data_IF_471041141948
#
_entry.id   IF_471041141948
#
_cell.length_a   1.000
_cell.length_b   1.000
_cell.length_c   1.000
_cell.angle_alpha   90.00
_cell.angle_beta   90.00
_cell.angle_gamma   90.00
#
_symmetry.space_group_name_H-M   'P 1'
#
loop_
_entity.id
_entity.type
_entity.pdbx_description
1 polymer ?
#
# COMPACT_ATOMS: atom_id res chain seq x y z
N UNK A 1 1.16 -43.33 41.94
CA UNK A 1 2.25 -43.04 41.93
C UNK A 1 1.89 -41.71 40.93
N UNK A 2 2.16 -40.50 41.61
CA UNK A 2 2.52 -39.32 40.75
C UNK A 2 3.52 -38.74 40.56
N UNK A 3 4.50 -38.67 39.47
CA UNK A 3 5.59 -37.82 39.25
C UNK A 3 5.45 -36.24 39.11
N UNK A 4 5.43 -35.37 39.75
CA UNK A 4 5.57 -33.81 39.60
C UNK A 4 6.74 -33.37 39.70
N UNK A 5 7.53 -33.05 38.26
CA UNK A 5 8.59 -32.34 38.10
C UNK A 5 8.18 -30.90 37.96
N UNK A 6 8.86 -29.90 38.51
CA UNK A 6 8.94 -28.50 38.67
C UNK A 6 10.36 -28.22 37.62
N UNK A 7 10.51 -27.65 36.60
CA UNK A 7 11.22 -26.42 36.53
C UNK A 7 11.04 -25.01 36.51
N UNK A 8 11.35 -24.31 37.11
CA UNK A 8 12.02 -22.85 36.99
C UNK A 8 12.19 -22.36 35.82
N UNK A 9 11.68 -21.39 35.11
CA UNK A 9 12.57 -20.57 34.06
C UNK A 9 12.26 -18.94 34.50
N UNK A 10 13.60 -18.42 34.99
CA UNK A 10 13.65 -17.14 35.33
C UNK A 10 13.90 -16.12 34.07
N UNK A 11 12.84 -15.41 33.83
CA UNK A 11 13.22 -14.45 32.78
C UNK A 11 14.10 -13.06 32.74
N UNK A 12 14.93 -12.51 32.25
CA UNK A 12 15.35 -11.40 32.71
C UNK A 12 14.57 -10.05 31.99
N UNK A 13 14.40 -9.35 33.03
CA UNK A 13 13.69 -8.19 32.60
C UNK A 13 15.11 -7.02 31.88
N UNK A 14 14.10 -6.68 30.84
CA UNK A 14 15.07 -5.50 30.27
C UNK A 14 14.90 -4.49 31.10
N UNK A 15 16.14 -3.64 31.42
CA UNK A 15 16.26 -2.32 31.81
C UNK A 15 15.89 -1.64 31.18
N UNK A 16 15.10 -0.59 30.86
CA UNK A 16 15.54 0.87 30.75
C UNK A 16 16.72 1.74 30.88
N UNK A 17 17.52 2.24 29.56
CA UNK A 17 18.47 2.90 30.19
C UNK A 17 18.27 4.22 29.89
N UNK A 18 18.31 4.90 31.30
CA UNK A 18 17.70 6.47 31.44
C UNK A 18 19.02 6.63 31.20
N UNK A 19 19.66 8.17 30.39
CA UNK A 19 20.69 8.53 30.33
C UNK A 19 20.85 9.46 30.77
N UNK A 20 21.58 9.82 32.39
CA UNK A 20 22.13 10.54 33.29
C UNK A 20 23.16 11.71 33.26
N UNK A 21 22.40 12.74 32.56
CA UNK A 21 23.09 14.19 32.33
C UNK A 21 24.36 14.27 33.39
N UNK A 22 25.78 14.08 33.36
CA UNK A 22 26.59 14.19 34.66
C UNK A 22 27.18 15.99 34.17
N UNK A 23 26.48 16.92 35.55
CA UNK A 23 26.65 18.44 35.63
C UNK A 23 28.50 18.37 36.18
N UNK A 24 29.40 18.20 35.68
CA UNK A 24 30.51 18.54 36.71
C UNK A 24 31.12 20.40 35.92
N UNK A 25 30.65 20.69 37.39
CA UNK A 25 31.21 22.27 37.42
C UNK A 25 33.21 22.08 37.76
N UNK A 26 33.73 22.71 37.02
CA UNK A 26 35.13 23.09 37.19
C UNK A 26 35.03 24.61 37.32
N UNK A 27 35.81 25.35 38.29
CA UNK A 27 36.26 26.56 38.38
C UNK A 27 37.32 26.72 37.82
N UNK A 28 37.82 27.37 36.94
CA UNK A 28 39.02 27.50 36.54
C UNK A 28 38.92 29.12 35.69
N UNK A 29 39.73 30.54 36.13
CA UNK A 29 39.78 31.34 36.10
C UNK A 29 40.47 31.71 34.46
N UNK A 30 40.00 32.59 33.85
CA UNK A 30 41.08 33.84 32.77
C UNK A 30 41.74 33.07 31.50
N UNK A 31 41.15 33.57 30.71
CA UNK A 31 41.39 34.85 29.44
C UNK A 31 40.47 34.44 28.39
N UNK A 32 40.33 35.68 28.28
CA UNK A 32 39.65 36.19 26.75
C UNK A 32 39.58 35.86 25.80
N UNK A 33 38.79 34.73 25.06
CA UNK A 33 38.39 34.57 23.69
C UNK A 33 37.25 34.51 23.62
N UNK A 34 36.53 35.62 22.41
CA UNK A 34 35.42 35.63 22.46
C UNK A 34 34.72 34.64 20.89
N UNK A 35 34.57 33.36 21.48
CA UNK A 35 34.27 32.53 20.78
C UNK A 35 32.45 32.73 20.49
N UNK A 36 32.17 32.65 19.28
CA UNK A 36 30.77 33.30 18.68
C UNK A 36 30.61 30.90 18.68
N UNK A 37 29.86 30.89 19.56
CA UNK A 37 29.19 29.44 19.34
C UNK A 37 27.97 30.04 18.59
N UNK A 38 28.52 30.60 17.51
CA UNK A 38 27.59 30.18 16.12
C UNK A 38 26.90 29.08 15.78
N UNK A 39 26.12 28.06 16.63
CA UNK A 39 25.67 26.94 16.36
C UNK A 39 24.64 27.45 15.67
N UNK A 40 25.34 26.46 13.92
CA UNK A 40 24.77 26.12 12.64
C UNK A 40 23.23 25.82 13.24
N UNK A 41 22.03 26.36 13.02
CA UNK A 41 20.60 25.73 12.94
C UNK A 41 20.53 25.11 11.45
N UNK A 42 20.47 24.21 11.89
CA UNK A 42 20.43 23.17 10.63
C UNK A 42 19.20 23.41 10.28
N UNK A 43 18.88 24.08 9.50
CA UNK A 43 17.77 24.51 8.89
C UNK A 43 17.07 23.35 7.91
N UNK A 44 16.44 22.82 8.22
CA UNK A 44 15.64 21.67 7.52
C UNK A 44 14.96 22.14 6.38
N UNK A 45 14.90 22.19 5.50
CA UNK A 45 13.64 23.13 4.16
C UNK A 45 12.87 22.00 4.26
N UNK A 46 12.04 22.91 4.33
CA UNK A 46 10.07 22.45 4.23
C UNK A 46 9.89 21.53 2.49
N UNK A 47 8.79 21.19 3.10
CA UNK A 47 8.36 19.81 1.35
C UNK A 47 8.30 20.74 0.47
N UNK A 48 8.01 21.97 0.69
CA UNK A 48 8.00 22.89 -0.94
C UNK A 48 9.18 23.02 -1.11
N UNK A 49 10.02 23.31 -0.41
CA UNK A 49 11.64 23.85 -0.52
C UNK A 49 12.28 22.43 -1.23
N UNK A 50 12.10 21.46 -1.10
CA UNK A 50 12.89 20.63 -1.01
C UNK A 50 12.32 19.53 -2.43
N UNK A 51 10.94 19.24 -2.36
CA UNK A 51 10.61 18.56 -3.46
C UNK A 51 10.26 19.08 -4.74
N UNK A 52 10.19 19.20 -5.44
CA UNK A 52 10.20 20.03 -6.89
C UNK A 52 8.72 20.00 -7.26
N UNK A 53 8.03 20.89 -7.64
CA UNK A 53 6.64 21.17 -7.78
C UNK A 53 6.88 20.12 -9.22
N UNK A 54 5.54 19.46 -9.28
CA UNK A 54 5.28 18.68 -10.19
C UNK A 54 5.05 19.79 -11.93
N UNK A 55 6.04 19.23 -12.38
CA UNK A 55 5.90 19.91 -14.61
C UNK A 55 4.16 19.12 -14.48
N UNK A 56 3.60 20.28 -15.41
CA UNK A 56 2.50 19.63 -16.17
C UNK A 56 1.84 19.30 -15.01
N UNK A 57 0.83 18.08 -15.73
CA UNK A 57 -0.50 17.36 -14.98
C UNK A 57 0.10 15.76 -14.43
N UNK A 58 0.82 15.95 -13.05
CA UNK A 58 1.16 15.01 -12.91
C UNK A 58 0.25 13.02 -12.50
N UNK A 59 -1.29 13.84 -12.55
CA UNK A 59 -2.40 12.78 -12.92
C UNK A 59 -2.37 11.94 -14.13
N UNK A 60 -1.40 12.08 -15.07
CA UNK A 60 -1.40 11.49 -16.43
C UNK A 60 -0.37 10.15 -16.24
N UNK A 61 0.31 10.78 -14.98
CA UNK A 61 1.12 9.31 -14.89
C UNK A 61 0.46 8.43 -13.99
N UNK A 62 -1.08 8.21 -13.54
CA UNK A 62 -2.12 7.72 -13.47
C UNK A 62 -3.21 7.74 -14.51
N UNK A 63 -3.10 7.56 -15.46
CA UNK A 63 -4.08 7.02 -16.62
C UNK A 63 -3.56 6.08 -16.99
N UNK A 64 -4.09 4.88 -17.71
CA UNK A 64 -3.61 3.77 -18.00
C UNK A 64 -3.68 4.32 -19.78
N UNK A 65 -4.04 5.39 -20.20
CA UNK A 65 -3.54 5.58 -22.20
C UNK A 65 -2.44 6.59 -21.81
N UNK A 66 -2.08 6.96 -20.82
CA UNK A 66 -0.91 7.67 -20.81
C UNK A 66 0.07 6.70 -20.52
N UNK A 67 0.34 5.39 -20.11
CA UNK A 67 1.31 5.25 -19.38
C UNK A 67 1.73 4.03 -20.64
N UNK A 68 3.15 3.72 -20.79
CA UNK A 68 3.62 2.81 -21.40
C UNK A 68 3.70 1.94 -20.66
N UNK A 69 2.73 0.90 -20.80
CA UNK A 69 3.00 -0.46 -19.68
C UNK A 69 3.59 -1.44 -20.81
N UNK A 70 3.98 -2.68 -20.30
CA UNK A 70 4.43 -3.83 -21.00
C UNK A 70 3.18 -4.38 -21.25
N UNK A 71 2.77 -5.11 -22.54
CA UNK A 71 1.97 -5.70 -23.02
C UNK A 71 1.93 -6.99 -22.69
N UNK A 72 1.02 -7.76 -22.45
CA UNK A 72 0.95 -9.49 -22.52
C UNK A 72 2.22 -10.21 -23.29
N UNK A 73 2.99 -10.98 -22.27
CA UNK A 73 4.25 -11.62 -23.08
C UNK A 73 5.25 -10.91 -23.86
N UNK A 74 5.15 -9.81 -23.38
CA UNK A 74 6.22 -8.57 -24.27
C UNK A 74 8.04 -9.28 -23.66
N UNK A 75 7.99 -9.94 -22.17
CA UNK A 75 9.32 -9.43 -21.68
C UNK A 75 9.62 -8.42 -21.48
N UNK A 76 8.82 -7.43 -21.18
CA UNK A 76 9.06 -6.11 -20.95
C UNK A 76 9.40 -5.71 -19.71
N UNK A 77 8.22 -5.94 -18.66
CA UNK A 77 8.34 -6.01 -17.21
C UNK A 77 9.91 -6.14 -16.80
N UNK A 78 10.86 -5.29 -15.71
CA UNK A 78 12.07 -5.56 -15.16
C UNK A 78 11.51 -5.70 -13.73
N UNK A 79 12.03 -6.64 -13.16
CA UNK A 79 12.29 -6.88 -11.79
C UNK A 79 13.45 -5.96 -11.32
N UNK A 80 12.81 -5.39 -10.22
CA UNK A 80 13.67 -4.35 -9.66
C UNK A 80 14.88 -4.74 -8.99
N UNK A 81 16.06 -4.24 -9.10
CA UNK A 81 17.12 -4.71 -8.09
C UNK A 81 16.93 -4.39 -6.76
N UNK A 82 17.62 -5.03 -6.24
CA UNK A 82 17.50 -5.31 -4.74
C UNK A 82 18.26 -3.91 -4.10
N UNK A 83 18.64 -3.25 -4.96
CA UNK A 83 19.40 -1.49 -4.95
C UNK A 83 18.29 -0.86 -4.75
N UNK A 84 17.80 -0.92 -5.87
CA UNK A 84 16.61 0.31 -6.35
C UNK A 84 15.46 0.18 -5.12
N UNK A 85 14.98 -1.13 -5.14
CA UNK A 85 14.33 -1.57 -3.76
C UNK A 85 14.46 -0.67 -2.41
N UNK A 86 15.98 -1.19 -1.90
CA UNK A 86 16.31 -0.21 -0.71
C UNK A 86 16.19 1.04 -0.65
N UNK A 87 16.49 1.59 -1.95
CA UNK A 87 16.79 2.77 -2.45
C UNK A 87 15.08 3.52 -2.25
N UNK A 88 14.29 2.96 -2.67
CA UNK A 88 12.84 3.57 -2.79
C UNK A 88 11.93 3.48 -0.97
N UNK A 89 12.79 2.15 -0.30
CA UNK A 89 12.11 2.19 0.88
C UNK A 89 13.11 3.57 1.78
N UNK A 90 14.26 3.94 1.34
CA UNK A 90 14.56 4.61 2.08
C UNK A 90 14.05 5.85 1.49
N UNK A 91 13.75 6.04 0.19
CA UNK A 91 12.73 7.62 0.29
C UNK A 91 11.96 7.83 0.88
N UNK A 92 11.14 6.89 0.80
CA UNK A 92 9.77 7.06 1.66
C UNK A 92 9.86 7.04 2.75
N UNK A 93 10.98 6.50 3.88
CA UNK A 93 11.12 6.59 5.29
C UNK A 93 11.79 7.97 5.43
N UNK A 94 12.78 8.47 4.51
CA UNK A 94 13.44 9.81 4.74
C UNK A 94 12.29 10.77 4.21
N UNK A 95 10.65 10.96 3.68
CA UNK A 95 9.86 11.72 3.11
C UNK A 95 8.94 11.55 4.43
N UNK A 96 8.74 10.49 5.35
CA UNK A 96 7.80 10.24 6.57
C UNK A 96 9.05 11.09 7.73
N UNK A 97 10.26 10.72 7.64
CA UNK A 97 11.41 11.53 8.73
C UNK A 97 11.25 13.23 8.13
N UNK A 98 10.29 13.38 7.41
CA UNK A 98 10.57 15.25 6.77
C UNK A 98 12.36 15.50 6.50
N UNK A 99 12.78 14.46 5.98
CA UNK A 99 14.19 14.49 5.22
C UNK A 99 13.97 14.31 4.19
N UNK A 100 13.47 15.71 3.43
CA UNK A 100 12.73 15.78 2.19
C UNK A 100 14.11 15.87 1.08
N UNK A 101 15.37 16.70 1.32
CA UNK A 101 16.52 16.50 0.56
C UNK A 101 16.74 14.84 0.02
N UNK A 102 16.96 14.06 1.39
CA UNK A 102 17.35 12.37 1.42
C UNK A 102 16.02 11.90 0.18
N UNK A 103 14.81 12.30 0.78
CA UNK A 103 13.60 11.62 -0.19
C UNK A 103 14.07 11.52 -2.01
N UNK A 104 14.60 13.16 -2.27
CA UNK A 104 14.79 13.53 -3.65
C UNK A 104 15.88 12.41 -3.89
N UNK A 105 17.00 12.17 -3.40
CA UNK A 105 18.38 11.48 -3.62
C UNK A 105 17.88 10.33 -3.87
N UNK A 106 17.13 9.94 -2.52
CA UNK A 106 16.97 7.90 -2.72
C UNK A 106 16.20 8.21 -3.82
N UNK A 107 14.90 8.63 -4.35
CA UNK A 107 14.40 8.26 -5.53
C UNK A 107 15.23 8.20 -6.74
N UNK A 108 16.46 9.36 -6.80
CA UNK A 108 17.02 9.23 -7.61
C UNK A 108 17.31 7.99 -8.01
N UNK A 109 18.26 7.43 -6.86
CA UNK A 109 19.23 6.42 -6.80
C UNK A 109 17.89 5.23 -7.06
N UNK A 110 16.88 4.92 -7.12
CA UNK A 110 15.82 4.01 -7.43
C UNK A 110 15.26 4.28 -8.96
N UNK A 111 15.79 5.16 -9.71
CA UNK A 111 15.23 5.88 -10.72
C UNK A 111 13.81 6.05 -10.95
N UNK A 112 13.60 6.92 -9.79
CA UNK A 112 12.22 7.21 -9.75
C UNK A 112 12.72 8.89 -9.85
N UNK A 113 11.56 10.25 -10.48
CA UNK A 113 11.21 11.51 -10.14
C UNK A 113 10.24 11.46 -8.82
N UNK A 114 10.60 12.38 -7.89
CA UNK A 114 9.56 12.73 -7.21
C UNK A 114 9.22 14.63 -7.69
N UNK A 115 7.89 14.50 -7.40
CA UNK A 115 7.38 15.91 -7.01
C UNK A 115 5.80 16.19 -6.26
N UNK A 116 5.98 17.43 -5.92
CA UNK A 116 4.95 17.67 -5.16
C UNK A 116 3.86 18.47 -6.13
N UNK A 117 2.13 18.37 -5.43
CA UNK A 117 0.97 19.67 -5.83
C UNK A 117 0.22 20.12 -4.97
N UNK A 118 0.22 21.00 -4.68
CA UNK A 118 -0.53 21.45 -3.67
C UNK A 118 -2.21 20.74 -3.99
N UNK A 119 -2.83 20.81 -2.58
CA UNK A 119 -4.24 20.15 -2.88
C UNK A 119 -5.20 20.97 -1.81
N UNK A 120 -6.40 20.58 -1.84
CA UNK A 120 -7.27 21.59 -0.66
C UNK A 120 -7.03 21.21 0.28
N UNK A 121 -6.04 20.31 0.86
CA UNK A 121 -6.12 19.54 2.33
C UNK A 121 -4.72 18.68 2.56
N UNK A 122 -3.74 19.76 2.09
CA UNK A 122 -2.58 19.46 2.24
C UNK A 122 -2.04 19.07 0.49
N UNK A 123 -0.40 19.10 0.37
CA UNK A 123 0.24 18.32 -0.47
C UNK A 123 -0.17 17.45 -0.75
N UNK A 124 -0.05 17.15 -2.06
CA UNK A 124 0.17 15.62 -2.50
C UNK A 124 1.30 15.10 -3.31
N UNK A 125 2.39 14.21 -3.08
CA UNK A 125 3.47 13.87 -3.27
C UNK A 125 3.51 12.77 -4.22
N UNK A 126 3.98 12.73 -5.62
CA UNK A 126 3.76 11.67 -6.83
C UNK A 126 5.32 11.40 -6.64
N UNK A 127 5.16 10.21 -7.47
CA UNK A 127 6.65 9.04 -7.30
C UNK A 127 5.85 8.60 -8.50
N UNK A 128 7.07 8.76 -9.90
CA UNK A 128 7.01 7.56 -11.20
C UNK A 128 8.30 7.51 -11.47
N UNK A 129 8.42 6.21 -12.02
CA UNK A 129 9.59 5.85 -12.98
C UNK A 129 10.06 6.80 -13.85
N UNK A 130 11.43 7.21 -13.95
CA UNK A 130 11.94 7.92 -15.13
C UNK A 130 12.04 6.77 -16.27
N UNK A 131 11.94 5.51 -16.22
CA UNK A 131 12.06 4.80 -17.37
C UNK A 131 10.89 4.45 -18.06
N UNK A 132 10.19 5.05 -19.05
CA UNK A 132 9.11 4.57 -19.45
C UNK A 132 9.08 2.90 -19.76
N UNK A 133 7.83 2.13 -19.75
CA UNK A 133 8.13 0.89 -20.47
C UNK A 133 8.47 -0.35 -19.57
N UNK A 134 9.13 -0.06 -18.17
CA UNK A 134 9.45 -1.61 -17.45
C UNK A 134 8.35 -1.37 -16.39
N UNK A 135 7.23 -1.30 -16.37
CA UNK A 135 6.06 -1.79 -15.55
C UNK A 135 6.10 -1.84 -14.12
N UNK A 136 7.15 -0.71 -14.01
CA UNK A 136 7.14 -0.30 -12.11
C UNK A 136 5.85 0.60 -11.72
N UNK A 137 5.35 0.28 -10.99
CA UNK A 137 4.32 1.02 -9.57
C UNK A 137 4.53 2.22 -9.54
N UNK A 138 3.35 3.32 -9.49
CA UNK A 138 3.42 4.50 -9.43
C UNK A 138 2.49 4.71 -7.94
N UNK A 139 2.35 5.46 -7.09
CA UNK A 139 2.39 6.15 -5.72
C UNK A 139 1.94 7.48 -5.55
N UNK A 140 1.17 8.08 -5.05
CA UNK A 140 1.18 8.99 -4.48
C UNK A 140 0.24 9.16 -3.19
N UNK A 141 1.27 9.96 -2.15
CA UNK A 141 1.39 10.21 -0.87
C UNK A 141 1.01 11.57 -0.33
N UNK A 142 -0.79 11.38 0.53
CA UNK A 142 -1.23 13.21 0.78
C UNK A 142 -0.28 13.55 2.18
N UNK A 143 0.32 14.06 2.27
CA UNK A 143 1.03 14.85 3.05
C UNK A 143 0.57 16.25 4.38
N UNK A 144 -0.76 15.07 4.64
CA UNK A 144 -1.36 15.93 5.45
C UNK A 144 -1.82 15.11 7.22
N UNK A 145 -1.95 15.69 8.05
CA UNK A 145 -2.40 14.83 9.27
C UNK A 145 -4.10 14.77 9.39
N UNK A 146 -4.82 15.71 8.09
CA UNK A 146 -6.01 15.25 8.18
C UNK A 146 -6.80 14.05 6.82
N UNK A 147 -5.47 13.38 6.26
CA UNK A 147 -5.53 12.32 5.36
C UNK A 147 -6.65 11.42 5.72
N UNK A 148 -7.37 10.80 5.33
CA UNK A 148 -7.92 9.75 5.61
C UNK A 148 -7.50 8.20 5.24
N UNK A 149 -7.63 8.06 6.70
CA UNK A 149 -6.35 6.54 6.64
C UNK A 149 -6.60 5.54 5.96
N UNK A 150 -6.81 5.57 5.17
CA UNK A 150 -7.19 4.94 3.76
C UNK A 150 -5.87 4.43 2.86
N UNK A 151 -5.26 3.45 2.38
CA UNK A 151 -4.40 3.66 1.04
C UNK A 151 -5.66 2.50 -0.05
N UNK A 152 -5.39 3.18 -1.12
CA UNK A 152 -6.24 2.48 -2.17
C UNK A 152 -5.25 2.16 -3.06
N UNK A 153 -5.14 0.66 -3.67
CA UNK A 153 -4.61 -0.03 -4.71
C UNK A 153 -5.32 -0.79 -5.78
N UNK A 154 -4.70 -0.92 -7.44
CA UNK A 154 -4.96 -1.41 -7.93
C UNK A 154 -3.51 -2.20 -8.54
N UNK A 155 -3.61 -3.22 -8.69
CA UNK A 155 -1.94 -4.01 -8.65
C UNK A 155 -2.31 -4.71 -10.28
N UNK A 156 -3.70 -4.53 -11.03
CA UNK A 156 -3.72 -5.11 -12.41
C UNK A 156 -4.70 -4.17 -13.40
N UNK A 157 -4.78 -2.53 -13.43
CA UNK A 157 -5.10 -2.12 -13.97
C UNK A 157 -5.28 -2.03 -15.39
N UNK A 158 -3.87 -2.93 -16.06
CA UNK A 158 -4.23 -2.88 -17.64
C UNK A 158 -4.27 -4.60 -18.10
N UNK A 159 -4.81 -4.74 -17.05
CA UNK A 159 -5.80 -6.18 -17.12
C UNK A 159 -7.53 -6.04 -16.63
N UNK A 160 -7.20 -5.49 -15.96
CA UNK A 160 -8.89 -5.00 -15.11
C UNK A 160 -9.16 -3.68 -15.18
N UNK A 161 -9.70 -3.54 -16.79
CA UNK A 161 -10.04 -1.97 -17.01
C UNK A 161 -10.77 -1.24 -15.84
N UNK A 162 -10.37 0.15 -15.85
CA UNK A 162 -10.58 1.05 -14.66
C UNK A 162 -10.88 0.83 -13.44
N UNK A 163 -9.63 -0.26 -12.42
CA UNK A 163 -9.54 -0.21 -11.76
C UNK A 163 -8.44 0.85 -11.32
N UNK A 164 -7.73 1.23 -12.15
CA UNK A 164 -6.75 2.45 -11.95
C UNK A 164 -7.29 4.00 -11.56
N UNK A 165 -8.46 4.30 -12.91
CA UNK A 165 -9.63 5.28 -12.61
C UNK A 165 -9.88 5.57 -11.28
N UNK A 166 -10.68 4.52 -10.89
CA UNK A 166 -11.30 3.96 -9.42
C UNK A 166 -10.78 4.61 -8.24
N UNK A 167 -9.32 4.06 -8.79
CA UNK A 167 -8.68 4.36 -7.44
C UNK A 167 -8.28 5.70 -7.02
N UNK A 168 -8.10 6.27 -8.45
CA UNK A 168 -7.52 7.75 -7.96
C UNK A 168 -8.70 8.44 -7.70
N UNK A 169 -10.25 7.84 -7.87
CA UNK A 169 -11.71 8.76 -7.76
C UNK A 169 -11.46 8.07 -6.27
N UNK A 170 -11.26 7.33 -5.93
CA UNK A 170 -11.28 7.06 -4.24
C UNK A 170 -10.39 7.93 -3.67
N UNK A 171 -9.09 7.76 -3.98
CA UNK A 171 -8.04 8.60 -3.37
C UNK A 171 -8.39 10.03 -3.26
N UNK A 172 -8.60 10.68 -4.23
CA UNK A 172 -9.42 12.05 -4.49
C UNK A 172 -10.60 12.16 -3.96
N UNK A 173 -11.69 11.74 -3.54
CA UNK A 173 -12.94 11.90 -2.55
C UNK A 173 -13.16 11.70 -2.07
N UNK A 174 -12.05 10.43 -1.30
CA UNK A 174 -12.08 10.46 0.41
C UNK A 174 -11.04 10.92 0.91
N UNK A 175 -10.26 11.72 0.09
CA UNK A 175 -9.03 12.55 0.58
C UNK A 175 -8.46 11.25 1.87
N UNK A 176 -8.13 10.05 0.88
CA UNK A 176 -7.40 9.42 1.23
C UNK A 176 -5.76 9.35 1.44
N UNK A 177 -5.14 8.66 2.37
CA UNK A 177 -3.85 8.99 2.35
C UNK A 177 -3.11 8.77 1.40
N UNK A 178 -2.74 7.44 0.74
CA UNK A 178 -1.99 7.14 -0.41
C UNK A 178 -3.08 6.00 -1.33
N UNK A 179 -2.45 5.99 -2.72
CA UNK A 179 -2.90 5.45 -3.74
C UNK A 179 -1.29 5.18 -4.43
N UNK A 180 -1.53 3.41 -4.43
CA UNK A 180 -0.58 3.06 -5.63
C UNK A 180 -1.02 2.24 -6.79
N UNK A 181 -0.78 2.54 -7.37
CA UNK A 181 -1.17 1.86 -9.19
C UNK A 181 -0.37 0.75 -9.64
N UNK A 182 0.24 0.07 -10.42
CA UNK A 182 0.45 -0.86 -11.41
C UNK A 182 1.28 -0.20 -12.79
N UNK A 183 1.85 -0.82 -12.80
CA UNK A 183 2.69 0.15 -14.60
C UNK A 183 3.00 -0.98 -16.00
N UNK A 184 2.19 -2.21 -15.35
CA UNK A 184 2.81 -2.96 -16.39
C UNK A 184 1.81 -4.45 -16.33
N UNK A 185 0.91 -4.91 -17.48
CA UNK A 185 0.11 -6.10 -17.75
C UNK A 185 0.42 -6.98 -16.64
N UNK A 186 0.29 -7.54 -16.06
CA UNK A 186 0.19 -8.90 -14.46
C UNK A 186 0.78 -10.07 -15.68
N UNK A 187 0.62 -10.06 -17.29
CA UNK A 187 1.08 -11.34 -17.98
C UNK A 187 2.30 -10.71 -18.63
N UNK A 188 2.96 -9.43 -17.98
CA UNK A 188 4.13 -9.06 -19.13
C UNK A 188 5.14 -9.94 -19.40
N UNK A 189 5.72 -11.02 -18.33
CA UNK A 189 6.80 -12.10 -18.43
C UNK A 189 6.09 -13.07 -18.05
N UNK A 190 6.60 -13.95 -19.02
CA UNK A 190 7.06 -15.50 -18.53
C UNK A 190 7.69 -16.24 -17.33
N UNK A 191 8.60 -15.00 -16.71
CA UNK A 191 9.32 -15.34 -15.70
C UNK A 191 8.12 -16.01 -14.73
N UNK A 192 8.35 -16.82 -13.62
CA UNK A 192 7.11 -17.39 -12.53
C UNK A 192 8.01 -16.26 -11.11
N UNK A 193 6.70 -15.97 -10.33
CA UNK A 193 7.22 -15.74 -8.45
C UNK A 193 7.54 -16.52 -8.18
N UNK A 194 8.42 -16.32 -7.32
CA UNK A 194 8.51 -17.53 -5.97
C UNK A 194 7.07 -17.34 -5.14
N UNK A 195 6.47 -17.02 -5.15
CA UNK A 195 5.23 -17.18 -4.10
C UNK A 195 4.40 -18.24 -4.36
N UNK A 196 3.97 -18.52 -3.63
CA UNK A 196 2.22 -19.56 -3.39
C UNK A 196 1.61 -19.40 -4.25
N UNK A 197 0.88 -20.49 -5.12
CA UNK A 197 -0.37 -20.16 -5.75
C UNK A 197 -0.54 -20.46 -7.06
N UNK A 198 -1.60 -20.38 -7.69
CA UNK A 198 -1.49 -20.68 -9.25
C UNK A 198 -2.96 -19.81 -9.73
N UNK A 199 -2.73 -19.53 -11.21
CA UNK A 199 -3.64 -18.79 -12.16
C UNK A 199 -3.59 -18.83 -13.76
N UNK A 200 -4.84 -19.19 -14.20
CA UNK A 200 -5.18 -19.02 -15.57
C UNK A 200 -4.92 -18.29 -15.93
N UNK A 201 -5.11 -16.85 -15.48
CA UNK A 201 -5.10 -15.42 -16.50
C UNK A 201 -4.06 -15.15 -17.49
N UNK A 202 -3.25 -16.06 -17.20
CA UNK A 202 -2.12 -15.75 -18.31
C UNK A 202 -2.28 -16.79 -19.39
N UNK A 203 -2.89 -17.98 -19.04
CA UNK A 203 -3.23 -19.26 -20.04
C UNK A 203 -3.38 -20.19 -19.33
N UNK A 204 -2.54 -21.45 -19.18
CA UNK A 204 -3.03 -22.81 -18.61
C UNK A 204 -2.75 -22.31 -17.02
N UNK A 205 -3.40 -23.72 -15.96
CA UNK A 205 -2.74 -23.21 -15.10
C UNK A 205 -1.22 -23.04 -14.67
N UNK A 206 -1.05 -22.32 -14.12
CA UNK A 206 0.71 -21.88 -14.01
C UNK A 206 0.79 -21.31 -12.32
N UNK A 207 2.17 -21.41 -11.71
CA UNK A 207 2.60 -20.25 -10.66
C UNK A 207 2.27 -18.30 -11.88
N UNK A 208 2.01 -18.21 -10.58
CA UNK A 208 1.85 -16.48 -10.42
C UNK A 208 3.22 -16.07 -11.16
N UNK A 209 3.05 -14.79 -12.41
CA UNK A 209 4.22 -14.14 -13.40
C UNK A 209 4.73 -13.34 -12.51
N UNK A 210 6.30 -12.90 -12.39
CA UNK A 210 6.91 -12.22 -11.97
C UNK A 210 6.18 -10.39 -12.00
N UNK A 211 5.43 -10.20 -12.61
CA UNK A 211 4.80 -9.28 -13.07
C UNK A 211 3.25 -8.90 -12.40
N UNK A 212 3.36 -10.06 -12.17
CA UNK A 212 1.83 -9.75 -11.18
C UNK A 212 2.03 -9.18 -9.88
N UNK A 213 1.52 -8.10 -9.73
CA UNK A 213 1.83 -7.06 -8.70
C UNK A 213 1.16 -7.79 -7.54
N UNK A 214 0.04 -8.55 -7.29
CA UNK A 214 -0.77 -9.01 -5.95
C UNK A 214 0.26 -10.15 -5.44
N UNK A 215 0.93 -10.79 -6.79
CA UNK A 215 1.47 -12.03 -6.06
C UNK A 215 3.08 -12.25 -6.25
N UNK A 216 3.71 -11.24 -5.94
CA UNK A 216 5.18 -11.00 -5.97
C UNK A 216 5.48 -10.17 -4.87
N UNK A 217 6.43 -10.62 -3.99
CA UNK A 217 7.45 -9.51 -2.67
C UNK A 217 8.59 -8.58 -3.43
N UNK A 218 9.25 -9.49 -5.13
CA UNK A 218 10.01 -8.27 -5.03
C UNK A 218 10.18 -7.28 -6.14
N UNK A 219 8.63 -6.52 -6.11
CA UNK A 219 8.19 -5.44 -6.97
C UNK A 219 8.23 -4.16 -5.82
N UNK A 220 8.53 -2.76 -6.81
CA UNK A 220 8.04 -1.72 -5.73
C UNK A 220 6.72 -1.80 -5.32
N UNK A 221 5.59 -2.28 -5.96
CA UNK A 221 4.51 -2.02 -5.68
C UNK A 221 4.28 -2.73 -3.95
N UNK A 222 4.73 -3.78 -4.33
CA UNK A 222 5.06 -4.18 -2.47
C UNK A 222 5.79 -3.46 -1.81
N UNK A 223 6.81 -2.73 -2.05
CA UNK A 223 7.82 -2.46 -1.15
C UNK A 223 7.25 -0.76 -0.70
N UNK A 224 6.48 -0.48 -1.45
CA UNK A 224 5.77 0.89 -1.25
C UNK A 224 4.89 0.80 -0.38
N UNK A 225 3.75 -0.28 -0.76
CA UNK A 225 2.82 -0.98 0.12
C UNK A 225 2.96 -1.29 1.78
N UNK A 226 4.25 -1.84 1.72
CA UNK A 226 4.72 -2.12 3.41
C UNK A 226 5.23 -0.91 4.06
N UNK A 227 6.12 0.02 3.18
CA UNK A 227 6.78 1.24 4.00
C UNK A 227 5.36 1.86 4.48
N UNK A 228 4.21 1.82 3.30
CA UNK A 228 3.66 3.18 4.37
C UNK A 228 2.26 2.30 5.32
N UNK A 229 2.47 1.29 5.04
CA UNK A 229 1.68 0.50 6.07
C UNK A 229 2.51 0.57 7.47
N UNK A 230 3.77 0.26 7.30
CA UNK A 230 4.46 0.54 8.46
C UNK A 230 4.32 1.89 9.39
N UNK A 231 4.56 3.15 8.55
CA UNK A 231 4.45 4.39 8.83
C UNK A 231 3.11 4.85 9.59
N UNK A 232 1.99 4.38 8.42
CA UNK A 232 0.45 4.43 9.06
C UNK A 232 -0.14 3.32 9.73
N UNK A 233 0.11 2.83 10.54
CA UNK A 233 -0.14 1.23 11.56
C UNK A 233 -1.93 1.31 11.17
N UNK A 234 -2.67 2.79 11.20
CA UNK A 234 -4.07 2.67 11.68
C UNK A 234 -4.80 2.43 9.67
N UNK A 235 -3.94 2.47 8.90
CA UNK A 235 -4.18 2.64 7.97
C UNK A 235 -5.27 1.15 7.29
N UNK A 236 -6.45 1.64 6.55
CA UNK A 236 -7.19 0.55 6.02
C UNK A 236 -6.65 0.37 4.63
N UNK A 237 -6.23 -1.05 4.06
CA UNK A 237 -5.92 -1.36 2.73
C UNK A 237 -6.94 -1.44 1.84
N UNK A 238 -7.27 -0.82 1.13
CA UNK A 238 -8.52 -1.48 -0.08
C UNK A 238 -7.40 -1.96 -1.60
N UNK A 239 -7.87 -3.01 -2.00
CA UNK A 239 -7.21 -3.54 -2.79
C UNK A 239 -8.05 -4.12 -4.16
N UNK A 240 -8.19 -3.34 -5.24
CA UNK A 240 -9.08 -3.43 -6.26
C UNK A 240 -8.81 -4.58 -7.21
N UNK A 241 -9.97 -5.25 -7.69
CA UNK A 241 -9.69 -6.00 -8.77
C UNK A 241 -10.96 -5.95 -9.55
N UNK A 242 -10.65 -7.02 -10.75
CA UNK A 242 -11.61 -7.10 -11.70
C UNK A 242 -12.03 -8.60 -12.53
N UNK A 243 -13.23 -8.94 -11.74
CA UNK A 243 -13.80 -10.05 -12.37
C UNK A 243 -14.80 -10.39 -13.38
N UNK A 244 -15.11 -11.21 -14.15
CA UNK A 244 -15.84 -11.75 -14.92
C UNK A 244 -16.78 -12.06 -14.29
N UNK A 245 -17.26 -12.61 -13.15
CA UNK A 245 -18.54 -13.25 -12.83
C UNK A 245 -19.16 -11.41 -12.49
N UNK A 246 -20.29 -11.59 -12.11
CA UNK A 246 -21.48 -10.81 -11.98
C UNK A 246 -21.40 -10.00 -10.57
N UNK A 247 -21.34 -8.65 -10.66
CA UNK A 247 -21.19 -8.43 -8.90
C UNK A 247 -19.89 -7.98 -8.31
N UNK A 248 -20.14 -8.33 -6.84
CA UNK A 248 -18.93 -8.27 -6.13
C UNK A 248 -18.30 -9.23 -5.26
N UNK A 249 -17.30 -9.70 -5.15
CA UNK A 249 -16.37 -10.58 -4.12
C UNK A 249 -15.77 -9.65 -3.14
N UNK A 250 -16.31 -9.97 -1.60
CA UNK A 250 -15.49 -8.86 -0.32
C UNK A 250 -14.66 -10.03 0.04
N UNK A 251 -13.28 -9.73 0.54
CA UNK A 251 -12.65 -10.59 1.57
C UNK A 251 -11.77 -9.34 2.57
N UNK A 252 -11.14 -10.05 3.64
CA UNK A 252 -10.17 -9.24 4.43
C UNK A 252 -9.11 -9.94 4.27
N UNK A 253 -8.46 -10.67 3.06
CA UNK A 253 -7.88 -11.45 2.56
C UNK A 253 -7.36 -13.46 3.18
N UNK A 254 -8.68 -13.13 4.07
CA UNK A 254 -8.85 -14.84 4.80
C UNK A 254 -10.27 -15.60 4.29
N UNK A 255 -10.04 -16.63 4.82
CA UNK A 255 -11.82 -17.33 4.68
C UNK A 255 -11.98 -17.71 6.23
N UNK A 256 -11.33 -16.59 7.21
CA UNK A 256 -11.61 -17.02 8.17
C UNK A 256 -13.34 -16.15 9.08
N UNK A 257 -14.15 -16.99 9.51
CA UNK A 257 -15.41 -16.04 9.96
C UNK A 257 -14.90 -14.53 10.43
N UNK A 258 -15.69 -13.62 10.28
CA UNK A 258 -15.53 -12.11 10.99
C UNK A 258 -16.80 -11.53 11.86
N UNK A 259 -16.70 -10.66 12.42
CA UNK A 259 -17.86 -10.07 12.74
C UNK A 259 -18.15 -8.72 12.03
N UNK A 260 -19.80 -8.63 12.53
CA UNK A 260 -20.37 -7.26 11.75
C UNK A 260 -19.60 -6.19 11.63
N UNK A 261 -18.79 -5.89 12.63
CA UNK A 261 -17.77 -4.69 13.02
C UNK A 261 -16.61 -4.28 12.07
N UNK A 262 -16.57 -5.72 11.93
CA UNK A 262 -14.88 -5.63 10.63
C UNK A 262 -15.21 -4.63 9.37
N UNK A 263 -14.16 -4.04 8.84
CA UNK A 263 -14.08 -3.25 7.78
C UNK A 263 -14.59 -4.07 6.66
N UNK A 264 -14.51 -5.46 6.58
CA UNK A 264 -15.17 -5.94 5.20
C UNK A 264 -16.72 -6.01 5.10
N UNK A 265 -16.86 -6.23 6.86
CA UNK A 265 -18.64 -6.86 6.85
C UNK A 265 -19.25 -5.35 6.52
N UNK A 266 -18.23 -4.03 7.27
CA UNK A 266 -19.32 -2.74 7.02
C UNK A 266 -19.64 -2.80 5.76
N UNK A 267 -18.51 -2.48 4.62
CA UNK A 267 -18.29 -2.43 3.04
C UNK A 267 -19.28 -3.71 2.86
N UNK A 268 -19.67 -4.68 3.04
CA UNK A 268 -20.61 -5.74 2.64
C UNK A 268 -21.93 -4.87 2.33
N UNK A 269 -22.01 -4.66 3.72
CA UNK A 269 -23.52 -4.31 3.93
C UNK A 269 -23.83 -2.76 3.12
N UNK A 270 -22.78 -1.63 3.21
CA UNK A 270 -22.83 -0.61 2.58
C UNK A 270 -22.89 -1.06 1.06
N UNK A 271 -22.41 -1.62 0.59
CA UNK A 271 -22.86 -2.17 -0.89
C UNK A 271 -24.16 -2.75 -1.46
N UNK A 272 -24.72 -3.76 -0.35
CA UNK A 272 -25.79 -4.43 -0.85
C UNK A 272 -26.89 -2.76 -0.71
N UNK A 273 -26.65 -2.16 0.24
CA UNK A 273 -27.54 -0.67 -0.27
C UNK A 273 -27.65 0.10 -1.29
N UNK A 274 -26.05 0.06 -1.69
CA UNK A 274 -26.35 1.08 -3.19
C UNK A 274 -26.43 0.28 -4.05
N UNK A 275 -26.29 -1.41 -4.04
CA UNK A 275 -26.06 -2.00 -5.07
C UNK A 275 -27.46 -3.06 -4.97
N UNK A 276 -29.02 -2.81 -4.41
CA UNK A 276 -30.24 -3.81 -4.42
C UNK A 276 -30.13 -4.84 -5.56
N UNK A 277 -29.60 -4.59 -7.08
CA UNK A 277 -29.85 -5.68 -8.18
C UNK A 277 -28.56 -6.20 -8.01
N UNK A 278 -27.75 -5.27 -7.68
CA UNK A 278 -26.38 -6.76 -7.52
C UNK A 278 -26.10 -7.78 -6.70
N UNK A 279 -25.22 -8.72 -7.28
CA UNK A 279 -25.09 -10.02 -6.65
C UNK A 279 -23.50 -9.39 -5.35
N UNK A 280 -23.77 -9.14 -3.84
CA UNK A 280 -22.67 -8.80 -3.55
C UNK A 280 -22.29 -10.02 -2.76
N UNK A 281 -21.03 -10.65 -2.80
CA UNK A 281 -20.39 -11.86 -2.09
C UNK A 281 -19.60 -11.58 -1.14
N UNK A 282 -19.30 -12.09 -0.24
CA UNK A 282 -18.12 -12.44 0.93
C UNK A 282 -17.55 -13.87 1.14
N UNK A 283 -16.15 -13.71 1.30
CA UNK A 283 -15.68 -14.96 1.84
C UNK A 283 -15.44 -14.49 2.93
N UNK A 284 -15.91 -14.21 4.16
CA UNK A 284 -15.74 -14.01 5.73
C UNK A 284 -17.09 -14.13 6.05
N UNK A 285 -17.82 -15.33 6.79
CA UNK A 285 -18.63 -15.40 7.21
C UNK A 285 -18.51 -14.10 8.18
N UNK A 286 -20.22 -13.55 9.08
CA UNK A 286 -20.51 -13.02 9.79
C UNK A 286 -22.42 -13.22 10.28
N UNK A 287 -22.77 -12.76 11.41
CA UNK A 287 -23.71 -13.07 11.57
C UNK A 287 -24.74 -14.11 11.12
N UNK A 288 -25.68 -13.64 10.31
CA UNK A 288 -26.55 -14.74 9.17
C UNK A 288 -26.05 -14.56 7.75
N UNK A 289 -24.90 -14.45 7.96
CA UNK A 289 -24.38 -13.71 6.20
C UNK A 289 -23.29 -15.31 6.39
N UNK A 290 -23.53 -15.49 4.95
CA UNK A 290 -22.70 -17.20 4.79
C UNK A 290 -21.74 -16.90 3.90
N UNK A 291 -20.37 -17.18 4.18
CA UNK A 291 -19.45 -17.25 3.47
C UNK A 291 -19.60 -17.63 1.97
N UNK A 292 -19.26 -17.19 1.21
CA UNK A 292 -18.92 -17.47 -0.37
C UNK A 292 -17.56 -17.00 -1.21
N UNK A 293 -16.91 -18.73 -0.79
CA UNK A 293 -15.20 -18.92 -1.05
C UNK A 293 -15.00 -18.86 -2.37
N UNK A 294 -15.00 -17.25 -3.11
CA UNK A 294 -15.01 -16.83 -4.63
C UNK A 294 -13.86 -15.51 -4.39
N UNK A 295 -12.63 -16.31 -5.41
CA UNK A 295 -11.57 -14.97 -4.99
C UNK A 295 -11.23 -14.06 -4.14
N UNK A 296 -11.01 -14.97 -3.39
CA UNK A 296 -10.58 -14.54 -1.87
C UNK A 296 -9.68 -13.56 -1.39
N UNK A 297 -8.71 -13.52 -2.29
CA UNK A 297 -7.46 -12.59 -2.03
C UNK A 297 -6.50 -12.95 -0.94
N UNK A 298 -6.59 -14.93 -0.61
CA UNK A 298 -6.23 -15.73 0.28
C UNK A 298 -4.74 -15.54 -0.18
N UNK A 299 -4.29 -15.57 -1.56
CA UNK A 299 -3.11 -15.27 -2.15
C UNK A 299 -2.09 -13.88 -2.79
N UNK A 300 -3.24 -13.10 -2.21
CA UNK A 300 -2.10 -11.80 -2.31
C UNK A 300 -1.56 -11.15 -1.17
N UNK A 301 -0.24 -11.11 -1.81
CA UNK A 301 1.06 -10.58 -0.59
C UNK A 301 0.70 -9.56 0.17
N UNK A 302 -0.01 -7.95 -0.45
CA UNK A 302 -0.29 -7.19 0.16
C UNK A 302 -1.38 -7.86 1.54
N UNK A 303 -2.40 -8.31 1.05
CA UNK A 303 -3.29 -9.30 2.78
C UNK A 303 -2.42 -9.65 3.43
N UNK A 304 -1.52 -10.41 3.19
CA UNK A 304 -1.24 -11.42 3.92
C UNK A 304 0.11 -10.95 4.60
N UNK A 305 0.46 -9.71 4.02
CA UNK A 305 1.40 -9.13 5.09
C UNK A 305 0.84 -8.29 5.96
N UNK A 306 -0.34 -7.32 5.55
CA UNK A 306 -1.12 -7.17 6.62
C UNK A 306 -1.78 -7.58 7.65
N UNK A 307 -2.06 -9.34 7.22
CA UNK A 307 -2.69 -9.82 8.25
C UNK A 307 -2.00 -10.98 9.21
N UNK A 308 -0.85 -10.10 8.98
CA UNK A 308 0.50 -10.82 10.20
C UNK A 308 1.16 -12.17 9.39
N UNK A 309 0.85 -12.55 8.39
CA UNK A 309 1.49 -13.76 7.77
C UNK A 309 3.21 -13.74 8.43
N UNK A 310 3.72 -15.06 8.86
CA UNK A 310 5.01 -15.50 8.75
C UNK A 310 5.72 -15.17 7.58
N UNK A 311 4.64 -15.39 6.22
CA UNK A 311 5.93 -15.29 5.22
C UNK A 311 4.37 -14.83 3.95
N UNK A 312 4.63 -13.38 3.74
CA UNK A 312 3.47 -12.70 2.79
C UNK A 312 3.33 -13.88 1.53
N UNK A 313 4.86 -14.13 1.21
CA UNK A 313 4.76 -15.06 -0.32
C UNK A 313 4.47 -16.45 -0.46
N UNK A 314 4.42 -17.14 0.51
CA UNK A 314 4.19 -18.62 0.90
C UNK A 314 3.27 -19.30 1.64
N UNK A 315 2.97 -17.90 2.73
CA UNK A 315 2.16 -18.67 3.73
C UNK A 315 1.04 -17.74 3.78
N UNK A 316 -0.38 -18.26 3.73
CA UNK A 316 -1.69 -17.50 3.92
C UNK A 316 -1.84 -17.30 5.32
N UNK A 317 -2.31 -16.20 5.88
CA UNK A 317 -1.96 -15.63 7.16
C UNK A 317 -3.42 -16.43 7.55
N UNK A 318 -3.33 -16.75 9.11
CA UNK A 318 -4.03 -17.17 10.11
C UNK A 318 -5.45 -16.57 10.23
N UNK A 319 -5.32 -15.49 10.81
CA UNK A 319 -6.41 -14.80 11.50
C UNK A 319 -5.91 -13.11 10.35
N UNK A 320 -7.26 -12.49 10.17
CA UNK A 320 -7.19 -10.78 9.54
C UNK A 320 -6.98 -9.62 10.51
N UNK A 321 -6.18 -8.59 10.24
CA UNK A 321 -5.71 -7.63 11.52
C UNK A 321 -7.15 -6.41 10.95
N UNK A 322 -8.09 -6.87 10.16
CA UNK A 322 -8.75 -5.64 9.72
C UNK A 322 -8.37 -4.75 9.17
N UNK A 323 -7.13 -4.93 8.51
CA UNK A 323 -6.71 -3.37 7.86
C UNK A 323 -6.55 -3.68 6.50
N UNK A 324 -7.25 -4.75 5.75
CA UNK A 324 -6.95 -4.75 4.30
C UNK A 324 -8.58 -5.70 3.88
N UNK A 325 -8.99 -5.30 2.69
CA UNK A 325 -10.18 -5.45 1.83
C UNK A 325 -9.54 -6.03 0.82
N UNK A 326 -10.07 -6.66 0.43
CA UNK A 326 -9.67 -7.22 -1.31
C UNK A 326 -11.15 -6.88 -1.84
N UNK A 327 -11.58 -6.37 -2.89
CA UNK A 327 -12.61 -6.12 -3.59
C UNK A 327 -12.18 -6.35 -5.24
N UNK A 328 -13.44 -7.83 -5.77
CA UNK A 328 -13.58 -8.16 -7.03
C UNK A 328 -14.87 -7.57 -7.45
N UNK A 329 -14.79 -7.30 -8.41
CA UNK A 329 -16.10 -6.07 -9.42
C UNK A 329 -16.03 -6.66 -10.83
N UNK A 330 -17.24 -7.13 -11.17
CA UNK A 330 -17.51 -7.06 -12.50
C UNK A 330 -17.37 -5.73 -13.79
N UNK A 331 -17.72 -6.14 -14.31
CA UNK A 331 -16.74 -4.95 -15.42
C UNK A 331 -17.68 -3.70 -15.85
N UNK A 332 -19.10 -4.64 -15.20
CA UNK A 332 -20.33 -3.70 -15.89
C UNK A 332 -20.37 -2.39 -14.81
N UNK A 333 -20.10 -2.72 -13.44
CA UNK A 333 -19.66 -2.41 -12.45
C UNK A 333 -18.86 -1.08 -12.43
N UNK A 334 -17.85 -1.44 -12.70
CA UNK A 334 -16.44 -0.56 -12.52
C UNK A 334 -16.21 0.36 -13.97
N UNK A 335 -17.01 0.18 -15.01
CA UNK A 335 -16.83 0.78 -16.26
C UNK A 335 -17.87 2.24 -16.28
N UNK A 336 -18.97 2.14 -15.27
CA UNK A 336 -20.07 3.12 -15.11
C UNK A 336 -19.67 4.21 -14.00
N UNK A 337 -19.21 5.52 -13.90
CA UNK A 337 -18.92 6.22 -13.61
C UNK A 337 -20.17 6.41 -12.18
N UNK A 338 -21.32 6.47 -12.19
CA UNK A 338 -22.21 6.19 -11.28
C UNK A 338 -22.24 5.35 -10.26
N UNK A 339 -21.73 3.83 -10.85
CA UNK A 339 -21.31 2.87 -10.10
C UNK A 339 -20.38 3.15 -9.96
N UNK A 340 -19.33 3.66 -9.71
CA UNK A 340 -17.97 3.87 -9.03
C UNK A 340 -18.54 5.31 -8.06
N UNK A 341 -19.05 6.23 -8.30
CA UNK A 341 -19.70 7.34 -6.93
C UNK A 341 -20.31 6.17 -5.99
N UNK A 342 -21.22 5.36 -6.55
CA UNK A 342 -21.84 4.45 -5.20
C UNK A 342 -20.94 3.85 -4.35
N UNK A 343 -19.68 3.58 -5.14
CA UNK A 343 -18.86 2.66 -4.39
C UNK A 343 -18.33 3.55 -3.34
N UNK A 344 -17.51 4.64 -3.82
CA UNK A 344 -17.43 5.69 -2.96
C UNK A 344 -17.96 6.26 -2.21
N UNK A 345 -18.82 6.46 -2.08
CA UNK A 345 -20.35 6.68 -1.16
C UNK A 345 -20.57 5.38 -0.26
N UNK A 346 -20.21 3.84 -0.51
CA UNK A 346 -20.31 2.96 0.64
C UNK A 346 -18.64 3.10 1.19
N UNK A 347 -17.85 3.34 0.78
CA UNK A 347 -16.62 3.71 1.38
C UNK A 347 -16.78 4.76 2.49
N UNK A 348 -17.24 5.87 1.91
CA UNK A 348 -16.79 6.81 2.88
C UNK A 348 -17.99 6.78 3.86
N UNK A 349 -19.19 5.81 4.28
CA UNK A 349 -20.28 5.89 4.97
C UNK A 349 -19.64 4.51 5.88
N UNK A 350 -19.11 3.66 5.58
CA UNK A 350 -18.15 2.56 5.92
C UNK A 350 -16.87 3.24 6.99
N UNK A 351 -16.31 4.15 6.22
CA UNK A 351 -15.32 5.03 6.89
C UNK A 351 -15.53 5.57 8.15
N UNK A 352 -16.77 6.63 8.53
CA UNK A 352 -17.50 7.56 9.13
C UNK A 352 -18.10 7.09 10.42
N UNK A 353 -18.06 5.24 10.67
CA UNK A 353 -18.73 4.94 11.93
C UNK A 353 -18.20 3.62 12.55
#
# INVERSE_FOLDING_TARGET
>A
MRFSFGIQTTAPKLIAALTAILLLALTGCGSDSSSNDDVDEETTLTLEEAIPQCSGDPWENFSVSSISAPSPNSQAYVVPANAQRTAITNSLNAFFDASYESAVSQSTDAAYDICHMESTIGPLVFWYPQTAGEGHARWVIRASDTATPLMVQAPHSFFESHTMQQAVEIFTDLNARAVIVNGGHRCANTGYSSCSGTTSVCGESEPFRESDMAHVVDSFFQVVHQTIAQAYTDVLTINLHGMSRDGFSLSNGTTNDTNAQSPVAKLYTELINEFPNETVTICNAFDSITATNHLCGTTNVQGRFLNDSTNACTASASIASDRFIHIEQNLSIRESEANRDKIIKALGVMLSR
#
